data_IF_801404015820
#
_entry.id   IF_801404015820
#
_cell.length_a   1.000
_cell.length_b   1.000
_cell.length_c   1.000
_cell.angle_alpha   90.00
_cell.angle_beta   90.00
_cell.angle_gamma   90.00
#
_symmetry.space_group_name_H-M   'P 1'
#
loop_
_entity.id
_entity.type
_entity.pdbx_description
1 polymer ?
#
# COMPACT_ATOMS: atom_id res chain seq x y z
N UNK A 1 -9.62 -24.10 26.70
CA UNK A 1 -9.31 -24.15 25.58
C UNK A 1 -8.37 -25.76 25.38
N UNK A 2 -8.93 -26.23 24.21
CA UNK A 2 -8.71 -27.48 23.97
C UNK A 2 -7.09 -27.65 23.42
N UNK A 3 -6.40 -28.52 23.72
CA UNK A 3 -4.46 -28.55 23.53
C UNK A 3 -4.44 -28.50 22.24
N UNK A 4 -5.81 -28.51 20.96
CA UNK A 4 -5.51 -28.25 19.88
C UNK A 4 -5.45 -26.90 19.39
N UNK A 5 -6.46 -26.50 19.92
CA UNK A 5 -6.96 -24.30 20.11
C UNK A 5 -5.73 -23.42 20.75
N UNK A 6 -5.14 -23.89 21.51
CA UNK A 6 -3.63 -23.79 22.29
C UNK A 6 -2.53 -23.50 20.84
N UNK A 7 -2.40 -24.47 20.44
CA UNK A 7 -1.27 -24.58 19.69
C UNK A 7 -2.07 -23.90 18.19
N UNK A 8 -3.11 -23.82 17.76
CA UNK A 8 -3.53 -23.20 16.54
C UNK A 8 -3.74 -21.16 16.98
N UNK A 9 -4.07 -21.12 18.25
CA UNK A 9 -3.70 -19.61 18.73
C UNK A 9 -1.85 -19.56 18.37
N UNK A 10 -1.15 -20.35 19.29
CA UNK A 10 0.08 -19.88 19.25
C UNK A 10 0.86 -19.77 17.58
N UNK A 11 0.27 -20.32 16.36
CA UNK A 11 0.50 -19.79 15.24
C UNK A 11 -0.16 -19.59 14.64
N UNK A 12 -1.34 -18.50 15.34
CA UNK A 12 -1.80 -17.31 14.41
C UNK A 12 -0.96 -16.26 14.87
N UNK A 13 -1.10 -16.34 16.10
CA UNK A 13 -0.25 -15.16 16.92
C UNK A 13 1.50 -14.98 16.40
N UNK A 14 2.43 -16.35 16.31
CA UNK A 14 3.46 -16.59 15.62
C UNK A 14 3.60 -15.84 14.14
N UNK A 15 2.12 -16.25 13.37
CA UNK A 15 2.28 -15.59 12.10
C UNK A 15 1.98 -14.12 12.13
N UNK A 16 1.09 -13.56 13.02
CA UNK A 16 0.81 -12.58 13.09
C UNK A 16 2.47 -11.41 13.36
N UNK A 17 2.28 -12.17 14.00
CA UNK A 17 4.19 -11.24 14.65
C UNK A 17 5.20 -11.37 13.62
N UNK A 18 5.51 -12.53 12.82
CA UNK A 18 6.00 -12.11 11.70
C UNK A 18 5.87 -11.15 10.77
N UNK A 19 4.10 -11.26 10.39
CA UNK A 19 3.92 -10.63 9.40
C UNK A 19 4.55 -9.06 9.73
N UNK A 20 4.01 -8.81 11.21
CA UNK A 20 4.13 -7.30 11.42
C UNK A 20 5.65 -7.07 11.57
N UNK A 21 6.97 -7.53 12.10
CA UNK A 21 7.86 -7.40 12.17
C UNK A 21 8.77 -7.39 10.13
N UNK A 22 7.79 -7.74 9.65
CA UNK A 22 8.02 -7.38 8.05
C UNK A 22 8.89 -8.46 7.22
N UNK A 23 10.28 -8.14 7.79
CA UNK A 23 11.03 -9.33 7.66
C UNK A 23 11.88 -10.26 8.69
N UNK A 24 11.84 -11.42 8.47
CA UNK A 24 12.71 -12.52 9.33
C UNK A 24 14.19 -12.58 8.57
N UNK A 25 15.20 -11.76 9.53
CA UNK A 25 16.43 -11.69 8.96
C UNK A 25 16.97 -13.01 8.88
N UNK A 26 16.49 -14.13 9.35
CA UNK A 26 17.56 -15.24 9.12
C UNK A 26 16.90 -16.26 8.02
N UNK A 27 15.19 -16.36 7.99
CA UNK A 27 14.12 -17.18 7.15
C UNK A 27 14.34 -16.61 5.56
N UNK A 28 15.07 -15.56 5.38
CA UNK A 28 14.48 -14.63 4.08
C UNK A 28 12.97 -14.75 3.61
N UNK A 29 12.64 -14.46 4.77
CA UNK A 29 10.61 -14.80 4.34
C UNK A 29 10.09 -13.32 4.60
N UNK A 30 9.51 -12.84 3.11
CA UNK A 30 8.08 -11.49 3.10
C UNK A 30 7.36 -11.75 3.77
N UNK A 31 6.65 -10.64 3.95
CA UNK A 31 5.20 -10.97 4.16
C UNK A 31 4.08 -12.12 3.95
N UNK A 32 4.65 -11.76 2.68
CA UNK A 32 2.95 -12.86 2.27
C UNK A 32 3.71 -14.78 2.45
N UNK A 33 5.14 -14.73 2.34
CA UNK A 33 5.43 -16.38 2.42
C UNK A 33 5.04 -16.37 3.87
N UNK A 34 5.47 -15.74 5.12
CA UNK A 34 4.94 -15.52 6.42
C UNK A 34 3.35 -16.16 6.19
N UNK A 35 2.78 -15.38 6.33
CA UNK A 35 1.45 -15.80 6.02
C UNK A 35 0.50 -16.81 5.29
N UNK A 36 2.33 -17.29 4.38
CA UNK A 36 1.24 -18.96 3.74
C UNK A 36 1.86 -19.78 4.16
N UNK A 37 2.68 -19.89 4.93
CA UNK A 37 3.46 -20.86 6.07
C UNK A 37 2.56 -20.71 7.21
N UNK A 38 1.99 -20.11 7.90
CA UNK A 38 0.89 -19.89 9.11
C UNK A 38 0.04 -20.70 8.68
N UNK A 39 -0.96 -20.06 7.43
CA UNK A 39 -2.00 -21.09 7.07
C UNK A 39 -1.88 -22.56 6.84
N UNK A 40 -0.67 -22.53 5.70
CA UNK A 40 -0.50 -24.12 5.65
C UNK A 40 -0.36 -24.77 7.08
N UNK A 41 0.49 -24.35 8.39
CA UNK A 41 0.48 -24.93 9.19
C UNK A 41 -0.63 -25.18 10.14
N UNK A 42 -1.86 -24.01 9.88
CA UNK A 42 -3.02 -24.45 10.50
C UNK A 42 -3.99 -25.79 9.71
N UNK A 43 -3.63 -25.73 8.59
CA UNK A 43 -4.21 -26.69 7.56
C UNK A 43 -3.91 -28.36 7.99
N UNK A 44 -2.32 -28.51 8.03
CA UNK A 44 -1.42 -29.43 8.62
C UNK A 44 -1.78 -30.24 10.04
N UNK A 45 -2.52 -29.30 10.91
CA UNK A 45 -2.48 -29.51 12.07
C UNK A 45 -3.92 -30.16 12.27
N UNK A 46 -4.78 -29.50 11.13
CA UNK A 46 -6.18 -30.25 10.86
C UNK A 46 -7.17 -29.04 11.58
N UNK A 47 -6.19 -27.59 11.91
CA UNK A 47 -7.14 -26.86 12.65
C UNK A 47 -8.33 -25.79 11.90
N UNK A 48 -7.88 -25.85 10.29
CA UNK A 48 -9.09 -25.29 9.30
C UNK A 48 -9.52 -26.56 8.34
N UNK A 49 -10.49 -27.20 7.73
CA UNK A 49 -9.99 -28.05 6.46
C UNK A 49 -9.84 -27.13 5.51
N UNK A 50 -9.35 -27.74 4.38
CA UNK A 50 -8.67 -27.28 3.23
C UNK A 50 -10.07 -26.50 2.85
N UNK A 51 -11.13 -27.04 2.79
CA UNK A 51 -11.77 -26.34 1.75
C UNK A 51 -12.52 -25.10 2.58
N UNK A 52 -12.78 -24.87 3.42
CA UNK A 52 -12.66 -23.96 4.50
C UNK A 52 -11.64 -22.79 4.40
N UNK A 53 -10.29 -23.16 4.26
CA UNK A 53 -9.62 -22.01 3.78
C UNK A 53 -9.54 -21.81 2.07
N UNK A 54 -9.57 -22.85 1.40
CA UNK A 54 -10.14 -22.32 0.18
C UNK A 54 -11.20 -21.16 -0.12
N UNK A 55 -12.17 -21.24 0.56
CA UNK A 55 -13.85 -20.49 0.52
C UNK A 55 -12.91 -19.19 1.00
N UNK A 56 -12.17 -19.37 2.23
CA UNK A 56 -11.72 -17.87 2.61
C UNK A 56 -10.98 -16.69 1.80
N UNK A 57 -10.84 -17.16 0.40
CA UNK A 57 -10.23 -17.15 -0.75
C UNK A 57 -10.94 -15.67 -1.28
N UNK A 58 -10.76 -14.71 -1.17
CA UNK A 58 -11.57 -13.83 -1.90
C UNK A 58 -11.19 -13.27 -3.82
N UNK A 59 -11.35 -14.43 -4.81
CA UNK A 59 -10.81 -14.38 -5.99
C UNK A 59 -11.17 -13.08 -6.53
N UNK A 60 -12.36 -12.24 -6.39
CA UNK A 60 -12.85 -11.36 -6.83
C UNK A 60 -11.86 -9.74 -6.57
N UNK A 61 -11.88 -9.85 -4.92
CA UNK A 61 -10.95 -9.25 -4.49
C UNK A 61 -9.14 -8.96 -5.31
N UNK A 62 -8.98 -10.59 -4.51
CA UNK A 62 -7.53 -10.73 -5.27
C UNK A 62 -7.54 -10.52 -7.04
N UNK A 63 -8.60 -10.28 -7.88
CA UNK A 63 -8.34 -10.23 -9.34
C UNK A 63 -8.13 -8.84 -9.91
N UNK A 64 -9.15 -7.98 -8.83
CA UNK A 64 -9.24 -6.45 -8.97
C UNK A 64 -8.12 -5.89 -8.46
N UNK A 65 -7.34 -6.40 -7.47
CA UNK A 65 -5.81 -6.06 -7.05
C UNK A 65 -4.74 -6.34 -7.85
N UNK A 66 -5.11 -7.43 -8.69
CA UNK A 66 -4.25 -7.78 -9.52
C UNK A 66 -4.43 -6.58 -10.75
N UNK A 67 -5.26 -6.72 -11.38
CA UNK A 67 -5.82 -5.84 -12.46
C UNK A 67 -5.30 -4.15 -11.80
N UNK A 68 -5.13 -3.88 -10.89
CA UNK A 68 -5.49 -2.60 -10.54
C UNK A 68 -3.51 -2.32 -10.51
N UNK A 69 -3.33 -3.16 -10.07
CA UNK A 69 -1.27 -2.88 -9.82
C UNK A 69 -0.73 -3.36 -11.58
N UNK A 70 -1.22 -4.02 -12.25
CA UNK A 70 -0.79 -3.63 -13.63
C UNK A 70 -1.39 -2.07 -14.10
N UNK A 71 -2.20 -2.03 -14.33
CA UNK A 71 -2.41 -0.05 -14.71
C UNK A 71 -1.70 0.26 -14.29
N UNK A 72 -1.46 0.43 -12.70
CA UNK A 72 -0.28 1.66 -11.66
C UNK A 72 0.82 0.95 -12.51
N UNK A 73 1.53 0.00 -12.55
CA UNK A 73 2.71 -0.20 -13.06
C UNK A 73 2.91 -0.25 -14.23
N UNK A 74 2.23 0.01 -15.36
CA UNK A 74 2.06 0.37 -16.86
C UNK A 74 2.13 2.03 -16.97
N UNK A 75 1.27 2.99 -16.14
CA UNK A 75 1.20 3.74 -15.87
C UNK A 75 2.54 4.65 -15.44
N UNK A 76 3.18 3.90 -14.51
CA UNK A 76 4.38 4.42 -14.40
C UNK A 76 5.64 4.37 -14.52
N UNK A 77 5.71 3.76 -15.80
CA UNK A 77 6.59 2.92 -16.71
C UNK A 77 6.58 3.65 -18.03
N UNK A 78 5.01 4.28 -18.40
CA UNK A 78 5.10 5.09 -18.89
C UNK A 78 5.11 6.65 -18.78
N UNK A 79 5.58 7.34 -17.61
CA UNK A 79 5.92 8.18 -17.16
C UNK A 79 4.66 9.08 -16.64
N UNK A 80 3.79 8.97 -16.68
CA UNK A 80 2.65 9.77 -16.66
C UNK A 80 2.47 10.63 -15.16
N UNK A 81 3.19 9.54 -14.39
CA UNK A 81 2.90 10.53 -13.02
C UNK A 81 4.11 11.70 -12.99
N UNK A 82 5.15 11.67 -13.94
CA UNK A 82 6.20 12.72 -13.49
C UNK A 82 5.78 13.66 -14.44
N UNK A 83 4.85 13.16 -15.57
CA UNK A 83 4.20 14.49 -16.33
C UNK A 83 3.03 14.97 -15.48
N UNK A 84 2.58 14.14 -14.80
CA UNK A 84 1.65 14.81 -13.80
C UNK A 84 2.12 16.36 -13.04
N UNK A 85 3.27 15.37 -12.13
CA UNK A 85 4.01 16.29 -11.21
C UNK A 85 4.94 17.43 -11.94
N UNK A 86 5.46 17.06 -13.01
CA UNK A 86 5.85 18.25 -13.99
C UNK A 86 5.38 19.23 -13.93
N UNK A 87 3.81 18.98 -15.01
CA UNK A 87 3.14 20.31 -14.86
C UNK A 87 2.54 21.09 -14.14
N UNK A 88 2.20 20.40 -12.51
CA UNK A 88 1.94 20.88 -11.18
C UNK A 88 3.52 21.93 -10.53
N UNK A 89 4.42 21.81 -11.15
CA UNK A 89 5.43 22.13 -10.63
C UNK A 89 5.61 23.65 -11.12
N UNK A 90 5.41 23.39 -12.62
CA UNK A 90 5.67 24.57 -14.06
C UNK A 90 4.45 25.56 -13.21
N UNK A 91 3.62 25.29 -12.76
CA UNK A 91 2.86 26.28 -12.42
C UNK A 91 2.91 27.15 -10.90
N UNK A 92 3.83 26.26 -10.19
CA UNK A 92 3.99 26.82 -8.62
C UNK A 92 5.04 28.06 -8.82
N UNK A 93 4.73 29.13 -8.50
CA UNK A 93 5.61 30.28 -8.55
C UNK A 93 6.29 30.70 -7.22
N UNK A 94 4.87 29.87 -6.48
CA UNK A 94 5.87 30.42 -5.16
C UNK A 94 5.52 28.80 -4.05
N UNK A 95 6.50 28.93 -2.81
CA UNK A 95 6.34 28.01 -1.73
C UNK A 95 5.19 27.43 -1.57
N UNK A 96 4.20 28.44 -0.67
CA UNK A 96 3.06 27.69 -0.55
C UNK A 96 2.37 27.01 -1.71
N UNK A 97 2.08 27.89 -3.04
CA UNK A 97 1.56 27.20 -3.93
C UNK A 97 1.96 25.98 -4.40
N UNK A 98 3.21 25.71 -4.57
CA UNK A 98 4.20 24.23 -4.50
C UNK A 98 3.24 22.99 -3.61
N UNK A 99 3.17 23.61 -2.30
CA UNK A 99 2.51 22.57 -1.22
C UNK A 99 1.04 22.61 -1.45
N UNK A 100 0.26 23.52 -1.95
CA UNK A 100 -1.11 23.39 -1.89
C UNK A 100 -1.20 22.17 -3.66
N UNK A 101 -0.29 22.66 -4.63
CA UNK A 101 -0.30 21.81 -6.09
C UNK A 101 0.19 20.67 -5.63
N UNK A 102 0.93 20.25 -4.48
CA UNK A 102 1.17 18.72 -4.12
C UNK A 102 0.41 17.93 -3.45
N UNK A 103 -0.21 18.78 -2.06
CA UNK A 103 -1.31 18.13 -1.65
C UNK A 103 -2.70 17.81 -2.35
N UNK A 104 -2.74 18.64 -3.26
CA UNK A 104 -4.52 18.23 -4.70
C UNK A 104 -4.09 16.91 -5.28
N UNK A 105 -2.51 17.57 -5.82
CA UNK A 105 -2.37 16.35 -6.89
C UNK A 105 -2.01 14.78 -6.32
N UNK A 106 -1.71 14.80 -5.20
CA UNK A 106 -1.27 13.79 -4.51
C UNK A 106 -2.31 13.13 -4.00
N UNK A 107 -3.44 14.23 -2.99
CA UNK A 107 -4.57 13.90 -2.54
C UNK A 107 -5.47 13.18 -4.05
N UNK A 108 -5.97 13.54 -5.01
CA UNK A 108 -6.76 13.38 -5.61
C UNK A 108 -5.83 12.10 -6.84
N UNK A 109 -4.36 12.01 -6.85
CA UNK A 109 -3.96 10.80 -8.04
C UNK A 109 -4.37 9.58 -6.80
N UNK A 110 -4.07 9.59 -5.50
CA UNK A 110 -4.21 8.88 -4.84
C UNK A 110 -5.26 8.06 -4.33
N UNK A 111 -6.44 9.12 -4.32
CA UNK A 111 -8.23 8.79 -4.76
C UNK A 111 -8.04 8.05 -5.97
N UNK A 112 -7.77 7.77 -6.72
CA UNK A 112 -7.66 7.01 -8.32
C UNK A 112 -6.79 5.49 -8.39
N UNK A 113 -5.09 6.08 -7.80
CA UNK A 113 -4.24 5.28 -7.78
C UNK A 113 -4.01 4.78 -6.33
N UNK A 114 -3.05 4.13 -6.02
CA UNK A 114 -2.58 3.32 -4.90
C UNK A 114 -1.72 4.48 -4.95
N UNK A 115 -1.66 4.87 -3.20
CA UNK A 115 -0.97 5.93 -2.15
C UNK A 115 -0.17 5.66 -2.41
N UNK A 116 0.72 4.00 -2.33
CA UNK A 116 2.03 3.77 -2.52
C UNK A 116 3.05 4.52 -3.55
N UNK A 117 2.15 4.06 -4.21
CA UNK A 117 3.19 4.37 -5.91
C UNK A 117 3.32 5.66 -5.89
N UNK A 118 1.95 6.75 -5.76
CA UNK A 118 2.04 8.44 -5.64
C UNK A 118 3.59 8.52 -4.74
N UNK A 119 3.31 8.32 -3.39
CA UNK A 119 3.93 8.54 -2.27
C UNK A 119 5.62 8.17 -3.10
N UNK A 120 5.68 6.99 -3.65
CA UNK A 120 6.98 6.77 -4.21
C UNK A 120 7.43 7.57 -5.48
N UNK A 121 7.16 7.63 -6.44
CA UNK A 121 6.74 8.85 -7.17
C UNK A 121 6.82 10.22 -7.42
N UNK A 122 6.31 10.66 -6.25
CA UNK A 122 6.25 11.98 -5.89
C UNK A 122 7.67 12.72 -5.34
N UNK A 123 7.97 11.37 -4.16
CA UNK A 123 9.06 11.50 -2.96
C UNK A 123 10.18 12.19 -3.85
N UNK A 124 10.99 11.50 -5.13
CA UNK A 124 11.98 11.72 -5.39
C UNK A 124 11.90 13.26 -6.01
N UNK A 125 10.54 13.49 -7.03
CA UNK A 125 10.39 15.04 -7.24
C UNK A 125 10.49 15.87 -6.34
N UNK A 126 9.75 15.88 -5.65
CA UNK A 126 9.70 16.63 -4.19
C UNK A 126 11.09 17.56 -3.58
N UNK A 127 11.73 16.42 -3.70
CA UNK A 127 13.19 16.72 -3.13
C UNK A 127 13.48 17.29 -4.06
N UNK A 128 14.39 16.69 -5.19
CA UNK A 128 14.89 17.52 -6.24
C UNK A 128 14.03 19.27 -6.62
N UNK A 129 13.27 19.50 -6.55
CA UNK A 129 12.43 21.30 -5.89
C UNK A 129 13.07 21.62 -4.86
N UNK A 130 12.98 21.15 -3.80
CA UNK A 130 13.33 21.12 -2.79
C UNK A 130 14.82 21.59 -2.88
N UNK A 131 15.41 21.03 -3.15
CA UNK A 131 16.80 21.14 -3.32
C UNK A 131 17.21 22.34 -4.27
N UNK A 132 16.74 22.49 -5.80
CA UNK A 132 16.70 23.23 -6.64
C UNK A 132 15.91 24.89 -6.32
N UNK A 133 14.93 24.62 -5.26
CA UNK A 133 14.83 26.22 -4.70
C UNK A 133 15.52 26.70 -3.20
N UNK A 134 16.23 25.98 -2.51
CA UNK A 134 17.35 26.05 -1.51
C UNK A 134 16.20 25.45 -0.32
N UNK A 135 14.93 24.93 -0.18
CA UNK A 135 13.94 24.61 0.81
C UNK A 135 14.26 23.81 1.43
N UNK A 136 13.57 23.55 2.49
CA UNK A 136 14.00 22.36 3.87
C UNK A 136 12.24 20.89 3.03
N UNK A 137 13.10 20.15 2.93
CA UNK A 137 11.97 19.16 2.08
C UNK A 137 10.89 18.56 2.93
N UNK A 138 11.16 18.37 4.14
CA UNK A 138 10.72 18.00 4.97
C UNK A 138 8.88 17.97 5.31
N UNK A 139 8.97 19.47 5.04
CA UNK A 139 6.97 19.53 5.14
C UNK A 139 6.62 18.82 4.10
N UNK A 140 7.01 19.57 3.01
CA UNK A 140 6.46 18.76 1.70
C UNK A 140 6.20 17.67 1.80
N UNK A 141 7.39 16.50 1.85
CA UNK A 141 7.38 15.22 2.11
C UNK A 141 5.77 14.75 2.95
N UNK A 142 5.96 15.15 4.46
CA UNK A 142 4.59 15.22 5.34
C UNK A 142 3.28 15.37 4.73
N UNK A 143 3.29 16.86 4.24
CA UNK A 143 2.22 16.47 3.21
C UNK A 143 2.12 16.23 1.93
N UNK A 144 2.53 15.72 1.24
CA UNK A 144 2.71 14.77 0.31
C UNK A 144 2.27 13.38 1.07
N UNK A 145 2.87 12.92 2.31
CA UNK A 145 1.88 11.62 2.67
C UNK A 145 1.12 11.26 3.15
N UNK A 146 0.32 12.89 3.79
CA UNK A 146 -0.52 13.23 4.74
C UNK A 146 -1.77 13.10 3.75
N UNK A 147 -1.21 13.79 2.24
CA UNK A 147 -2.67 13.84 1.72
C UNK A 147 -2.46 12.74 0.94
N UNK A 148 -1.75 12.22 0.28
CA UNK A 148 -1.84 10.46 -0.47
C UNK A 148 -2.60 9.87 0.58
N UNK A 149 -2.30 9.68 2.00
CA UNK A 149 -2.98 8.77 2.47
C UNK A 149 -4.98 9.40 2.79
N UNK A 150 -4.86 10.39 2.85
CA UNK A 150 -6.58 11.11 3.01
C UNK A 150 -6.92 10.91 1.75
N UNK A 151 -6.50 11.36 0.61
CA UNK A 151 -7.20 11.02 -0.88
C UNK A 151 -7.10 9.19 -1.13
N UNK A 152 -6.83 8.66 -0.64
CA UNK A 152 -6.66 7.12 -0.69
C UNK A 152 -8.26 6.63 0.09
N UNK A 153 -8.47 7.70 1.34
CA UNK A 153 -9.91 7.15 2.40
C UNK A 153 -10.76 7.55 1.08
N UNK A 154 -10.76 8.43 -0.27
CA UNK A 154 -12.13 8.65 -0.79
C UNK A 154 -12.58 7.62 -1.44
N UNK A 155 -11.62 6.61 -1.54
CA UNK A 155 -12.43 5.56 -2.94
C UNK A 155 -11.92 4.11 -2.08
N UNK A 156 -12.71 3.51 -2.63
CA UNK A 156 -12.38 1.73 -2.58
C UNK A 156 -11.09 1.61 -3.18
N UNK A 157 -10.50 2.27 -4.44
CA UNK A 157 -9.62 1.76 -5.03
C UNK A 157 -8.32 2.32 -4.62
N UNK A 158 -8.12 3.58 -3.54
CA UNK A 158 -7.21 4.32 -3.65
C UNK A 158 -5.81 3.10 -2.64
N UNK A 159 -6.33 2.04 -2.03
CA UNK A 159 -5.42 1.28 -1.64
C UNK A 159 -5.56 -0.32 -1.46
N UNK A 160 -5.06 -0.94 -0.92
CA UNK A 160 -5.53 -2.48 -1.01
C UNK A 160 -6.62 -2.95 0.17
N UNK A 161 -6.00 -2.09 1.19
CA UNK A 161 -7.21 -2.43 2.34
C UNK A 161 -8.68 -1.52 2.35
N UNK A 162 -9.02 -0.54 1.44
CA UNK A 162 -10.27 -0.47 1.57
C UNK A 162 -11.31 -0.88 0.32
N UNK A 163 -10.11 -1.98 -0.72
CA UNK A 163 -10.56 -2.66 -2.00
C UNK A 163 -10.98 -3.69 -0.92
N UNK A 164 -10.29 -4.29 0.10
CA UNK A 164 -10.57 -5.97 0.73
C UNK A 164 -11.92 -5.40 1.72
N UNK A 165 -12.28 -4.05 2.74
CA UNK A 165 -13.49 -3.61 2.96
C UNK A 165 -14.67 -3.40 2.19
N UNK A 166 -14.34 -2.99 0.91
CA UNK A 166 -15.09 -2.44 -0.03
C UNK A 166 -15.97 -3.87 -0.63
N UNK A 167 -14.99 -4.85 -0.78
CA UNK A 167 -16.02 -6.17 -1.62
C UNK A 167 -16.75 -6.86 -0.01
N UNK A 168 -15.94 -7.17 1.04
CA UNK A 168 -16.63 -7.34 1.93
C UNK A 168 -18.61 -6.71 2.49
N UNK A 169 -18.69 -5.31 1.94
CA UNK A 169 -19.67 -4.43 2.69
C UNK A 169 -20.92 -4.40 1.64
#
# INVERSE_FOLDING_TARGET
>A
MTPQQLVATLIIVATIVGVAVGRYPWLRMNRATIALTGATALIAIGAIPLEDAYASLDLDTLTLLFAMMIINVNLRRAGFFQIVANRVIHHAHTPRQLLAYIIVASGVLSAIFLNDTIVLVFTPLVLDICLALNQRPIPYLIALVTAANIGSVATIIGNPQNMLIGVSS
#
